data_IF_648757255011
#
_entry.id   IF_648757255011
#
_cell.length_a   1.000
_cell.length_b   1.000
_cell.length_c   1.000
_cell.angle_alpha   90.00
_cell.angle_beta   90.00
_cell.angle_gamma   90.00
#
_symmetry.space_group_name_H-M   'P 1'
#
loop_
_entity.id
_entity.type
_entity.pdbx_description
1 polymer ?
#
# COMPACT_ATOMS: atom_id res chain seq x y z
N UNK A 1 -12.51 6.18 10.95
CA UNK A 1 -12.03 5.39 9.78
C UNK A 1 -10.92 6.80 9.59
N UNK A 2 -9.81 6.42 9.40
CA UNK A 2 -8.70 7.52 9.50
C UNK A 2 -8.24 7.05 7.65
N UNK A 3 -8.33 8.40 6.62
CA UNK A 3 -8.07 8.03 5.79
C UNK A 3 -6.31 9.02 5.33
N UNK A 4 -5.52 7.94 5.29
CA UNK A 4 -4.22 8.23 4.69
C UNK A 4 -4.33 8.90 3.35
N UNK A 5 -4.27 9.91 2.87
CA UNK A 5 -3.81 10.75 1.71
C UNK A 5 -2.37 10.89 1.44
N UNK A 6 -1.99 10.22 0.99
CA UNK A 6 -0.32 10.14 0.63
C UNK A 6 0.16 10.46 -0.72
N UNK A 7 1.13 11.77 -0.62
CA UNK A 7 1.02 12.45 -2.23
C UNK A 7 2.53 11.12 -2.48
N UNK A 8 2.21 10.56 -4.11
CA UNK A 8 3.29 9.21 -4.16
C UNK A 8 4.73 9.91 -4.33
N UNK A 9 4.93 11.20 -4.34
CA UNK A 9 6.16 12.48 -4.40
C UNK A 9 7.23 12.29 -3.22
N UNK A 10 6.24 11.81 -2.22
CA UNK A 10 6.89 11.53 -1.16
C UNK A 10 7.02 10.20 -0.41
N UNK A 11 6.60 9.39 -0.93
CA UNK A 11 6.87 8.17 -0.92
C UNK A 11 8.85 7.41 -1.17
N UNK A 12 9.52 6.97 -0.82
CA UNK A 12 10.25 6.40 -1.07
C UNK A 12 10.02 4.94 -1.35
N UNK A 13 9.66 4.62 -0.53
CA UNK A 13 9.33 2.99 -0.71
C UNK A 13 8.18 2.56 -0.15
N UNK A 14 7.41 2.00 -0.70
CA UNK A 14 6.16 1.08 -0.40
C UNK A 14 6.26 -0.63 -0.29
N UNK A 15 6.61 -1.40 1.10
CA UNK A 15 7.08 -3.04 0.36
C UNK A 15 6.14 -3.70 1.72
N UNK A 16 5.77 -5.16 1.38
CA UNK A 16 5.21 -5.64 2.22
C UNK A 16 5.87 -6.48 3.32
N UNK A 17 6.44 -6.26 4.68
CA UNK A 17 7.02 -7.06 5.35
C UNK A 17 6.24 -8.39 5.94
N UNK A 18 6.38 -9.50 5.05
CA UNK A 18 6.26 -10.67 5.06
C UNK A 18 6.32 -11.19 6.64
N UNK A 19 7.69 -11.14 7.07
CA UNK A 19 7.58 -11.42 8.39
C UNK A 19 6.99 -10.79 9.64
N UNK A 20 6.81 -9.73 9.48
CA UNK A 20 6.14 -8.90 10.58
C UNK A 20 4.84 -8.73 10.46
N UNK A 21 4.44 -9.37 9.05
CA UNK A 21 2.96 -8.85 8.63
C UNK A 21 2.59 -7.35 8.73
N UNK A 22 3.40 -6.73 8.30
CA UNK A 22 3.10 -5.19 7.63
C UNK A 22 3.36 -4.90 6.04
N UNK A 23 2.90 -3.74 6.01
CA UNK A 23 2.79 -2.60 4.89
C UNK A 23 3.49 -1.76 5.72
N UNK A 24 4.47 -1.71 5.48
CA UNK A 24 5.74 -0.36 5.32
C UNK A 24 5.78 0.76 4.51
N UNK A 25 5.55 2.04 4.38
CA UNK A 25 5.67 3.37 3.79
C UNK A 25 6.63 3.73 3.82
N UNK A 26 7.96 4.06 3.44
CA UNK A 26 9.28 4.76 3.51
C UNK A 26 9.19 5.99 3.06
N UNK A 27 9.55 7.38 3.76
CA UNK A 27 9.25 8.68 3.15
C UNK A 27 10.49 9.16 3.25
N UNK A 28 10.70 9.82 2.12
CA UNK A 28 12.03 10.45 1.64
C UNK A 28 12.45 11.37 2.98
N UNK A 29 13.92 11.66 2.92
CA UNK A 29 14.69 12.29 3.76
C UNK A 29 14.34 13.78 4.15
N UNK A 30 13.91 14.34 2.91
CA UNK A 30 13.29 15.63 3.14
C UNK A 30 11.94 16.20 3.80
N UNK A 31 11.24 15.37 4.38
CA UNK A 31 9.66 15.34 4.89
C UNK A 31 9.94 15.35 6.23
N UNK A 32 9.06 16.60 6.93
CA UNK A 32 8.87 16.83 8.54
C UNK A 32 7.95 15.45 8.82
N UNK A 33 7.94 14.38 8.56
CA UNK A 33 7.20 13.45 9.13
C UNK A 33 8.17 11.79 9.55
N UNK A 34 7.69 11.08 10.04
CA UNK A 34 8.33 10.02 10.36
C UNK A 34 8.66 8.95 9.66
N UNK A 35 10.12 8.86 9.69
CA UNK A 35 10.67 8.02 7.90
C UNK A 35 10.06 6.87 7.78
N UNK A 36 9.33 6.23 8.24
CA UNK A 36 8.79 5.07 7.91
C UNK A 36 7.31 5.04 9.02
N UNK A 37 6.26 4.32 8.35
CA UNK A 37 4.85 3.89 8.72
C UNK A 37 5.01 2.43 8.73
N UNK A 38 4.38 2.29 9.50
CA UNK A 38 3.90 0.33 9.75
C UNK A 38 2.67 0.51 9.76
N UNK A 39 1.97 -0.36 8.93
CA UNK A 39 0.61 -0.94 8.81
C UNK A 39 0.33 -1.86 9.19
N UNK A 40 -0.02 -2.63 10.02
CA UNK A 40 -0.34 -4.17 9.87
C UNK A 40 -1.31 -4.89 9.23
N UNK A 41 -0.79 -5.78 8.47
CA UNK A 41 -1.47 -6.04 7.89
C UNK A 41 -3.61 -6.36 8.27
N UNK A 42 -3.39 -6.73 9.49
CA UNK A 42 -4.56 -7.05 10.32
C UNK A 42 -5.84 -6.11 10.00
N UNK A 43 -5.50 -4.87 9.99
CA UNK A 43 -6.19 -3.00 10.14
C UNK A 43 -6.11 -3.39 8.77
N UNK A 44 -5.56 -3.84 7.22
CA UNK A 44 -5.86 -3.70 5.67
C UNK A 44 -7.06 -4.47 5.65
N UNK A 45 -6.91 -5.62 6.15
CA UNK A 45 -8.00 -7.08 6.02
C UNK A 45 -9.20 -6.24 6.00
N UNK A 46 -9.20 -6.13 7.62
CA UNK A 46 -10.27 -5.28 8.19
C UNK A 46 -11.43 -4.13 7.17
N UNK A 47 -10.39 -3.52 6.62
CA UNK A 47 -10.74 -2.38 6.08
C UNK A 47 -11.20 -2.80 4.88
N UNK A 48 -11.05 -4.08 4.00
CA UNK A 48 -11.56 -4.48 2.79
C UNK A 48 -12.58 -5.56 3.15
N UNK A 49 -12.56 -5.70 4.54
CA UNK A 49 -14.21 -6.87 4.71
C UNK A 49 -15.21 -5.96 4.76
N UNK A 50 -14.42 -4.71 5.80
CA UNK A 50 -15.25 -3.65 6.20
C UNK A 50 -16.06 -2.67 4.51
N UNK A 51 -15.13 -2.87 3.28
CA UNK A 51 -15.74 -1.88 2.03
C UNK A 51 -16.00 -3.57 1.62
N UNK A 52 -16.10 -4.84 1.55
CA UNK A 52 -16.72 -5.61 0.40
C UNK A 52 -18.49 -6.21 1.41
N UNK A 53 -19.18 -5.03 2.73
CA UNK A 53 -19.64 -5.57 3.21
C UNK A 53 -20.52 -4.14 3.13
N UNK A 54 -20.28 -3.29 2.94
CA UNK A 54 -20.84 -1.57 2.19
C UNK A 54 -21.39 -2.14 0.42
N UNK A 55 -22.18 -2.29 0.05
CA UNK A 55 -22.33 -2.22 -1.38
C UNK A 55 -22.20 -1.32 -2.35
N UNK A 56 -21.34 -0.62 -2.04
CA UNK A 56 -20.92 0.67 -2.92
C UNK A 56 -19.86 0.14 -3.99
N UNK A 57 -19.19 -0.99 -3.73
CA UNK A 57 -18.30 -1.56 -4.76
C UNK A 57 -18.61 -2.33 -5.93
N UNK A 58 -20.27 -2.87 -6.18
CA UNK A 58 -20.82 -3.27 -7.30
C UNK A 58 -20.81 -2.94 -8.21
N UNK A 59 -20.27 -1.40 -8.36
CA UNK A 59 -20.00 -0.81 -9.65
C UNK A 59 -19.21 -1.45 -10.30
N UNK A 60 -19.32 -2.22 -11.56
CA UNK A 60 -18.66 -3.00 -12.41
C UNK A 60 -17.61 -2.25 -13.52
N UNK A 61 -17.09 -1.25 -12.87
CA UNK A 61 -16.04 -0.46 -13.80
C UNK A 61 -14.63 -0.95 -13.45
N UNK A 62 -14.53 -1.61 -13.73
CA UNK A 62 -12.80 -2.45 -13.40
C UNK A 62 -11.85 -1.33 -13.65
N UNK A 63 -11.41 -1.50 -12.28
CA UNK A 63 -10.11 -0.45 -12.14
C UNK A 63 -8.87 -1.25 -12.93
N UNK A 64 -9.06 -0.38 -14.16
CA UNK A 64 -7.68 -0.81 -14.95
C UNK A 64 -6.29 -0.33 -13.96
N UNK A 65 -5.60 -1.45 -13.30
CA UNK A 65 -4.94 -1.17 -12.13
C UNK A 65 -3.38 -0.62 -13.49
N UNK A 66 -3.42 0.22 -13.76
CA UNK A 66 -1.92 0.62 -14.52
C UNK A 66 -0.49 0.36 -14.11
N UNK A 67 -0.93 -0.60 -13.21
CA UNK A 67 0.61 -1.27 -12.49
C UNK A 67 0.31 -2.66 -12.85
N UNK A 68 1.86 -2.13 -13.62
CA UNK A 68 2.18 -3.69 -14.25
C UNK A 68 3.14 -4.68 -13.28
N UNK A 69 2.83 -5.47 -12.34
CA UNK A 69 4.27 -6.49 -11.97
C UNK A 69 4.95 -6.77 -12.91
N UNK A 70 5.70 -6.43 -12.36
CA UNK A 70 7.64 -7.06 -13.49
C UNK A 70 8.23 -7.76 -12.71
N UNK A 71 8.55 -8.96 -12.98
CA UNK A 71 10.02 -9.80 -12.96
C UNK A 71 10.69 -9.23 -12.97
N UNK A 72 11.67 -8.91 -11.90
CA UNK A 72 13.50 -8.75 -12.31
C UNK A 72 13.92 -10.20 -12.25
N UNK A 73 14.42 -9.87 -13.85
CA UNK A 73 15.69 -11.16 -14.22
C UNK A 73 16.85 -10.90 -13.86
N UNK A 74 17.38 -9.65 -12.28
CA UNK A 74 18.44 -9.75 -12.27
C UNK A 74 19.29 -11.08 -11.91
N UNK A 75 19.90 -11.12 -12.71
CA UNK A 75 21.43 -11.94 -12.73
C UNK A 75 22.35 -11.65 -11.80
N UNK A 76 22.97 -11.58 -10.76
CA UNK A 76 24.35 -11.10 -10.66
C UNK A 76 24.80 -11.94 -10.82
N UNK A 77 26.21 -11.27 -11.80
CA UNK A 77 27.39 -11.89 -12.43
C UNK A 77 28.44 -12.46 -10.95
#
# INVERSE_FOLDING_TARGET
MIRLNLKPSIIKKLSFNKKKKSLEIEFKENIKTSKCINIPLSILQEYVDSLSHNEIFTDKNEYQSTLKIVHSNFKAS
#
